data_IF_748784351867
#
_entry.id   IF_748784351867
#
_cell.length_a   1.000
_cell.length_b   1.000
_cell.length_c   1.000
_cell.angle_alpha   90.00
_cell.angle_beta   90.00
_cell.angle_gamma   90.00
#
_symmetry.space_group_name_H-M   'P 1'
#
loop_
_entity.id
_entity.type
_entity.pdbx_description
1 polymer ?
#
# COMPACT_ATOMS: atom_id res chain seq x y z
N UNK A 1 -28.11 18.81 53.68
CA UNK A 1 -29.24 17.86 52.67
C UNK A 1 -29.07 18.20 51.54
N UNK A 2 -28.41 17.66 50.34
CA UNK A 2 -28.55 16.05 50.04
C UNK A 2 -27.37 16.01 48.88
N UNK A 3 -26.39 15.22 48.88
CA UNK A 3 -26.41 13.79 47.98
C UNK A 3 -27.07 14.12 46.76
N UNK A 4 -26.29 14.54 45.23
CA UNK A 4 -25.28 13.27 45.27
C UNK A 4 -25.67 12.30 43.94
N UNK A 5 -24.44 12.69 42.95
CA UNK A 5 -24.55 11.26 41.84
C UNK A 5 -23.38 11.37 40.69
N UNK A 6 -23.29 10.55 40.11
CA UNK A 6 -21.80 10.17 39.41
C UNK A 6 -22.55 9.93 37.61
N UNK A 7 -22.09 9.87 36.95
CA UNK A 7 -21.82 9.23 35.70
C UNK A 7 -22.36 10.24 34.57
N UNK A 8 -21.26 9.86 33.53
CA UNK A 8 -21.29 9.55 32.15
C UNK A 8 -20.87 10.56 30.58
N UNK A 9 -20.18 10.42 30.16
CA UNK A 9 -20.33 10.69 28.41
C UNK A 9 -20.41 11.62 27.98
N UNK A 10 -20.01 11.85 26.77
CA UNK A 10 -19.12 11.72 26.18
C UNK A 10 -18.03 12.63 25.63
N UNK A 11 -16.86 11.78 25.22
CA UNK A 11 -15.63 12.16 24.28
C UNK A 11 -16.56 11.82 22.80
N UNK A 12 -16.98 13.26 22.37
CA UNK A 12 -17.10 13.15 21.01
C UNK A 12 -15.93 12.82 20.00
N UNK A 13 -15.14 11.79 20.38
CA UNK A 13 -14.46 11.39 18.74
C UNK A 13 -14.90 11.85 17.62
N UNK A 14 -14.55 13.13 17.55
CA UNK A 14 -14.74 13.18 16.31
C UNK A 14 -14.69 11.83 14.76
N UNK A 15 -15.33 11.13 13.97
CA UNK A 15 -14.93 10.11 13.11
C UNK A 15 -13.94 10.98 11.90
N UNK A 16 -13.41 10.36 11.81
CA UNK A 16 -12.91 9.91 10.47
C UNK A 16 -12.52 11.14 9.69
N UNK A 17 -11.15 11.67 9.72
CA UNK A 17 -10.46 12.32 8.62
C UNK A 17 -9.07 11.92 8.34
N UNK A 18 -8.90 11.28 7.28
CA UNK A 18 -8.20 11.27 5.89
C UNK A 18 -6.52 11.01 6.23
N UNK A 19 -5.99 9.84 6.67
CA UNK A 19 -5.05 9.47 5.88
C UNK A 19 -4.44 7.87 6.06
N UNK A 20 -5.18 7.40 5.47
CA UNK A 20 -5.07 5.94 5.12
C UNK A 20 -4.22 6.17 3.90
N UNK A 21 -2.93 6.09 3.99
CA UNK A 21 -1.86 6.14 2.80
C UNK A 21 -0.01 5.73 3.44
N UNK A 22 0.39 4.92 3.13
CA UNK A 22 1.51 5.00 3.17
C UNK A 22 2.14 3.84 4.86
N UNK A 23 1.27 2.85 5.40
CA UNK A 23 1.76 2.34 6.38
C UNK A 23 0.74 0.91 6.10
N UNK A 24 1.64 -0.36 5.71
CA UNK A 24 1.01 -1.72 5.49
C UNK A 24 0.39 -2.50 6.72
N UNK A 25 0.22 -1.78 8.39
CA UNK A 25 -0.09 -2.64 9.44
C UNK A 25 -1.03 -1.94 9.59
N UNK A 26 -1.35 -0.53 9.14
CA UNK A 26 -2.72 0.30 9.36
C UNK A 26 -3.43 -0.33 8.09
N UNK A 27 -2.96 -0.81 6.60
CA UNK A 27 -3.84 -1.23 5.52
C UNK A 27 -4.76 -2.77 6.19
N UNK A 28 -3.53 -3.34 6.66
CA UNK A 28 -4.82 -4.70 7.20
C UNK A 28 -5.19 -4.38 8.17
N UNK A 29 -4.44 -3.44 9.42
CA UNK A 29 -5.52 -3.91 10.44
C UNK A 29 -7.35 -2.76 10.52
N UNK A 30 -7.07 -2.15 8.97
CA UNK A 30 -8.62 -1.13 8.57
C UNK A 30 -9.63 -2.44 8.49
N UNK A 31 -9.27 -3.25 7.96
CA UNK A 31 -10.35 -4.93 7.17
C UNK A 31 -9.66 -5.86 7.91
N UNK A 32 -10.17 -6.76 8.94
CA UNK A 32 -9.64 -7.66 9.24
C UNK A 32 -9.75 -9.20 8.40
N UNK A 33 -10.80 -9.40 7.58
CA UNK A 33 -11.04 -9.94 6.17
C UNK A 33 -9.85 -9.80 5.57
N UNK A 34 -9.00 -8.90 5.41
CA UNK A 34 -7.43 -8.58 4.92
C UNK A 34 -6.44 -10.07 5.13
N UNK A 35 -6.36 -10.63 6.74
CA UNK A 35 -5.26 -10.86 7.52
C UNK A 35 -6.39 -12.12 6.80
N UNK A 36 -7.04 -12.92 7.25
CA UNK A 36 -8.04 -14.30 7.33
C UNK A 36 -8.18 -14.54 5.94
N UNK A 37 -7.88 -14.05 4.67
CA UNK A 37 -8.42 -14.48 3.35
C UNK A 37 -7.02 -14.81 2.27
N UNK A 38 -7.28 -15.32 1.15
CA UNK A 38 -6.76 -15.83 0.37
C UNK A 38 -5.66 -14.65 -0.22
N UNK A 39 -4.34 -14.09 -0.25
CA UNK A 39 -3.99 -12.84 -1.06
C UNK A 39 -2.67 -13.71 -2.19
N UNK A 40 -2.92 -13.56 -3.48
CA UNK A 40 -3.02 -13.55 -4.67
C UNK A 40 -1.72 -12.68 -5.16
N UNK A 41 -0.01 -12.80 -4.92
CA UNK A 41 0.53 -12.35 -5.53
C UNK A 41 0.83 -12.24 -6.64
N UNK A 42 0.74 -11.16 -7.42
CA UNK A 42 0.86 -11.15 -9.04
C UNK A 42 2.12 -10.86 -9.69
N UNK A 43 3.48 -10.69 -9.00
CA UNK A 43 4.78 -10.24 -9.16
C UNK A 43 5.24 -9.83 -7.89
N UNK A 44 6.38 -9.82 -8.00
CA UNK A 44 7.11 -8.10 -6.98
C UNK A 44 8.68 -7.43 -7.27
N UNK A 45 8.56 -7.49 -9.07
CA UNK A 45 9.36 -6.99 -9.76
C UNK A 45 8.66 -5.90 -10.71
N UNK A 46 7.25 -5.07 -10.27
CA UNK A 46 7.29 -4.20 -11.29
C UNK A 46 8.09 -2.61 -11.14
N UNK A 47 7.81 -2.30 -11.85
CA UNK A 47 8.71 -1.05 -12.10
C UNK A 47 8.02 0.55 -12.17
N UNK A 48 8.34 1.57 -11.46
CA UNK A 48 7.94 2.87 -12.37
C UNK A 48 9.00 3.31 -13.21
N UNK A 49 8.93 4.40 -13.67
CA UNK A 49 9.09 5.24 -15.07
C UNK A 49 10.64 5.74 -13.46
N UNK A 50 10.39 6.33 -12.43
CA UNK A 50 11.65 6.31 -11.66
C UNK A 50 12.86 5.08 -11.32
N UNK A 51 12.33 3.79 -11.74
CA UNK A 51 13.14 2.57 -11.13
C UNK A 51 12.65 1.85 -9.47
N UNK A 52 11.64 2.67 -8.93
CA UNK A 52 11.12 2.23 -7.85
C UNK A 52 10.36 0.77 -7.97
N UNK A 53 10.95 -0.52 -7.50
CA UNK A 53 10.29 -1.31 -7.11
C UNK A 53 8.49 -1.55 -6.44
N UNK A 54 7.78 -2.52 -7.07
CA UNK A 54 6.35 -2.70 -6.71
C UNK A 54 6.20 -4.22 -6.52
N UNK A 55 5.41 -4.61 -5.72
CA UNK A 55 4.93 -5.85 -5.27
C UNK A 55 3.28 -5.52 -5.88
N UNK A 56 2.71 -6.55 -6.56
CA UNK A 56 1.45 -6.54 -6.59
C UNK A 56 0.22 -7.58 -6.29
N UNK A 57 -0.50 -7.16 -5.51
CA UNK A 57 -1.02 -8.44 -4.71
C UNK A 57 -2.82 -7.96 -4.92
N UNK A 58 -3.48 -8.82 -4.51
CA UNK A 58 -4.85 -9.20 -5.08
C UNK A 58 -5.27 -9.91 -2.91
N UNK A 59 -6.45 -9.37 -2.97
CA UNK A 59 -7.39 -10.27 -2.01
C UNK A 59 -8.34 -10.98 -2.28
N UNK A 60 -8.38 -12.36 -2.08
CA UNK A 60 -9.50 -12.87 -2.65
C UNK A 60 -11.40 -12.40 -1.92
N UNK A 61 -11.45 -11.84 -0.52
CA UNK A 61 -12.45 -11.41 0.60
C UNK A 61 -12.69 -9.89 -0.06
N UNK A 62 -11.86 -9.48 -0.31
CA UNK A 62 -12.65 -7.78 -0.51
C UNK A 62 -12.27 -7.54 -2.03
N UNK A 63 -11.71 -8.36 -2.66
CA UNK A 63 -11.43 -7.58 -4.03
C UNK A 63 -10.57 -6.58 -4.10
N UNK A 64 -9.64 -6.62 -3.43
CA UNK A 64 -8.71 -4.93 -3.06
C UNK A 64 -7.51 -5.67 -4.29
N UNK A 65 -7.24 -5.31 -5.32
CA UNK A 65 -5.92 -4.82 -5.87
C UNK A 65 -5.46 -3.69 -5.57
N UNK A 66 -3.97 -4.08 -4.79
CA UNK A 66 -3.04 -2.90 -4.40
C UNK A 66 -1.31 -3.47 -4.68
N UNK A 67 -0.37 -2.27 -4.60
CA UNK A 67 0.66 -2.56 -5.04
C UNK A 67 1.46 -2.03 -3.84
N UNK A 68 2.33 -2.30 -3.47
CA UNK A 68 3.25 -2.23 -2.14
C UNK A 68 4.48 -2.08 -2.95
N UNK A 69 5.06 -0.75 -2.17
CA UNK A 69 6.33 -0.58 -2.64
C UNK A 69 7.27 -0.46 -0.84
N UNK A 70 8.89 -1.11 -0.95
CA UNK A 70 9.57 -0.40 0.40
C UNK A 70 9.46 1.35 -0.19
N UNK A 71 9.18 1.83 0.87
CA UNK A 71 9.68 3.41 1.00
C UNK A 71 11.10 3.25 0.79
N UNK A 72 11.51 3.76 -0.04
CA UNK A 72 13.48 4.39 -0.42
C UNK A 72 13.58 5.36 0.83
N UNK A 73 14.01 5.24 1.81
CA UNK A 73 14.47 5.92 3.24
C UNK A 73 15.60 7.28 2.49
N UNK A 74 14.61 8.23 2.48
CA UNK A 74 15.32 9.37 1.65
C UNK A 74 16.78 9.86 2.37
N UNK A 75 17.81 8.95 1.71
CA UNK A 75 19.23 8.99 1.93
C UNK A 75 20.16 8.22 0.94
N UNK A 76 21.68 8.69 1.35
CA UNK A 76 22.32 7.67 0.51
C UNK A 76 22.98 6.43 1.52
N UNK A 77 23.46 5.51 1.43
CA UNK A 77 24.41 4.42 2.16
C UNK A 77 25.48 4.81 1.68
N UNK A 78 26.38 5.10 3.04
CA UNK A 78 28.11 5.31 2.41
C UNK A 78 28.56 4.27 2.53
N UNK A 79 29.98 4.14 2.15
CA UNK A 79 30.91 2.92 1.74
C UNK A 79 30.59 2.28 3.49
N UNK A 80 30.70 2.75 4.42
CA UNK A 80 30.40 1.74 5.93
C UNK A 80 29.25 1.44 6.41
N UNK A 81 27.88 1.74 5.47
CA UNK A 81 26.84 1.33 6.33
C UNK A 81 25.94 2.30 6.60
N UNK A 82 26.49 3.12 6.64
CA UNK A 82 25.87 4.19 7.43
C UNK A 82 24.42 5.12 6.23
N UNK A 83 23.55 5.28 6.84
CA UNK A 83 22.53 6.25 5.86
C UNK A 83 22.47 7.95 6.91
N UNK A 84 23.19 8.43 5.71
CA UNK A 84 23.06 9.86 5.54
C UNK A 84 21.66 10.32 4.49
N UNK A 85 21.55 11.70 5.43
CA UNK A 85 20.36 12.79 4.21
C UNK A 85 21.17 13.61 2.74
N UNK A 86 20.63 13.88 2.10
CA UNK A 86 21.19 14.60 1.06
C UNK A 86 22.63 15.71 0.99
N UNK A 87 22.46 16.07 2.51
CA UNK A 87 23.38 17.37 3.06
C UNK A 87 24.39 16.85 3.89
N UNK A 88 24.79 15.30 4.08
CA UNK A 88 25.50 14.91 4.71
C UNK A 88 25.43 14.67 6.25
N UNK A 89 24.38 14.51 6.28
CA UNK A 89 23.71 14.55 8.24
C UNK A 89 23.72 13.03 8.29
N UNK A 90 23.39 12.50 9.57
CA UNK A 90 23.92 11.31 9.64
C UNK A 90 22.34 10.90 10.21
N UNK A 91 21.20 9.70 9.54
CA UNK A 91 20.07 10.02 10.22
C UNK A 91 19.88 9.39 11.06
N UNK A 92 20.61 8.37 11.58
CA UNK A 92 20.28 7.84 12.99
C UNK A 92 20.64 6.02 12.90
N UNK A 93 21.01 5.63 13.61
CA UNK A 93 20.78 4.01 13.97
C UNK A 93 19.27 3.53 13.79
N UNK A 94 18.48 4.17 14.05
CA UNK A 94 16.90 3.46 13.44
C UNK A 94 16.09 4.80 12.70
N UNK A 95 16.29 4.26 11.55
CA UNK A 95 15.69 5.10 10.42
C UNK A 95 14.67 3.53 10.52
N UNK A 96 13.11 4.07 10.14
CA UNK A 96 12.76 2.66 10.34
C UNK A 96 13.12 1.65 9.17
N UNK A 97 13.54 0.50 9.13
CA UNK A 97 13.78 -0.13 8.01
C UNK A 97 12.93 -0.56 7.58
N UNK A 98 12.75 0.11 6.69
CA UNK A 98 12.10 0.08 4.87
C UNK A 98 10.05 0.29 5.80
N UNK A 99 9.91 1.25 5.38
CA UNK A 99 8.42 2.25 5.70
C UNK A 99 7.54 0.91 4.48
N UNK A 100 7.10 -0.06 4.37
CA UNK A 100 5.93 -0.41 3.12
C UNK A 100 4.95 0.46 3.10
N UNK A 101 4.74 0.99 1.91
CA UNK A 101 3.60 2.09 1.43
C UNK A 101 2.97 1.21 0.71
N UNK A 102 1.78 1.05 1.22
CA UNK A 102 0.84 0.36 0.18
C UNK A 102 -0.28 1.68 -0.80
N UNK A 103 -0.36 1.22 -2.16
CA UNK A 103 -1.22 1.72 -2.50
C UNK A 103 -2.49 1.08 -3.28
N UNK A 104 -3.56 1.02 -2.85
CA UNK A 104 -4.39 0.61 -3.37
C UNK A 104 -5.20 1.00 -4.88
N UNK A 105 -5.54 0.00 -5.36
CA UNK A 105 -5.29 0.38 -7.26
C UNK A 105 -7.06 0.20 -7.68
N UNK A 106 -7.62 -0.55 -6.99
CA UNK A 106 -9.16 -1.18 -7.36
C UNK A 106 -9.67 -2.16 -6.75
N UNK A 107 -10.93 -2.47 -6.93
CA UNK A 107 -11.37 -3.44 -6.64
C UNK A 107 -11.89 -4.52 -7.81
N UNK A 108 -11.43 -5.68 -8.14
CA UNK A 108 -11.42 -6.91 -9.01
C UNK A 108 -12.16 -7.75 -8.26
N UNK A 109 -13.70 -8.33 -8.88
CA UNK A 109 -14.23 -9.37 -8.11
C UNK A 109 -14.16 -10.53 -7.78
N UNK A 110 -13.42 -10.93 -8.59
CA UNK A 110 -12.87 -12.78 -8.59
C UNK A 110 -11.13 -12.69 -9.15
N UNK A 111 -11.00 -13.88 -9.00
CA UNK A 111 -9.74 -14.09 -9.69
C UNK A 111 -9.49 -14.67 -10.83
N UNK A 112 -10.69 -15.01 -11.49
CA UNK A 112 -10.85 -15.43 -12.88
C UNK A 112 -11.05 -14.17 -13.82
N UNK A 113 -11.04 -12.86 -13.37
CA UNK A 113 -11.22 -11.55 -13.63
C UNK A 113 -9.89 -11.20 -13.44
N UNK A 114 -9.37 -11.27 -12.32
CA UNK A 114 -7.98 -10.72 -12.39
C UNK A 114 -7.01 -11.93 -13.58
N UNK A 115 -7.07 -12.66 -13.33
CA UNK A 115 -6.18 -13.37 -14.02
C UNK A 115 -6.30 -12.97 -15.72
N UNK A 116 -7.79 -12.20 -16.00
CA UNK A 116 -8.16 -12.27 -17.39
C UNK A 116 -7.25 -10.81 -17.93
N UNK A 117 -7.84 -10.09 -16.95
CA UNK A 117 -7.30 -8.74 -16.77
C UNK A 117 -5.87 -8.12 -16.84
N UNK A 118 -5.32 -9.13 -16.26
CA UNK A 118 -3.92 -9.25 -16.06
C UNK A 118 -3.00 -10.34 -16.82
N UNK A 119 -3.87 -10.90 -17.99
CA UNK A 119 -2.90 -11.89 -18.83
C UNK A 119 -1.59 -11.44 -19.67
N UNK A 120 -0.59 -12.20 -19.45
CA UNK A 120 0.56 -12.14 -19.76
C UNK A 120 1.24 -10.76 -19.23
N UNK A 121 1.09 -11.23 -17.56
CA UNK A 121 1.35 -9.66 -16.32
C UNK A 121 3.06 -10.25 -16.51
N UNK A 122 3.26 -11.48 -16.79
CA UNK A 122 4.98 -11.74 -16.42
C UNK A 122 6.18 -11.36 -17.49
N UNK A 123 5.27 -11.11 -18.46
CA UNK A 123 6.13 -10.55 -20.06
C UNK A 123 6.07 -9.13 -19.58
N UNK A 124 4.59 -8.42 -19.20
CA UNK A 124 4.55 -7.20 -18.70
C UNK A 124 5.51 -6.12 -17.77
N UNK A 125 5.80 -6.89 -16.74
CA UNK A 125 6.37 -7.13 -15.15
C UNK A 125 7.69 -6.77 -15.60
N UNK A 126 8.70 -7.70 -16.44
CA UNK A 126 9.68 -7.34 -17.21
C UNK A 126 10.64 -6.39 -17.77
N UNK A 127 9.51 -4.95 -18.40
CA UNK A 127 9.38 -4.05 -19.82
C UNK A 127 9.85 -3.14 -18.25
N UNK A 128 10.43 -1.92 -19.21
CA UNK A 128 10.61 -0.52 -17.87
C UNK A 128 9.35 -0.09 -18.01
N UNK A 129 8.95 1.06 -16.81
CA UNK A 129 7.60 1.89 -15.98
C UNK A 129 6.59 0.56 -16.16
N UNK A 130 6.67 -1.05 -16.03
CA UNK A 130 6.01 -1.54 -16.14
C UNK A 130 4.16 -1.60 -15.33
N UNK A 131 4.42 -0.64 -14.07
CA UNK A 131 3.48 -0.55 -13.53
C UNK A 131 2.73 0.31 -14.29
N UNK A 132 2.68 1.13 -15.16
CA UNK A 132 2.22 1.79 -16.17
C UNK A 132 0.87 1.10 -16.79
N UNK A 133 1.74 -0.12 -17.25
CA UNK A 133 0.96 -1.24 -18.22
C UNK A 133 -0.35 -2.08 -16.93
N UNK A 134 -0.29 -2.08 -16.19
CA UNK A 134 -1.05 -2.23 -15.09
C UNK A 134 -2.40 -1.33 -14.75
N UNK A 135 -1.57 0.08 -14.99
CA UNK A 135 -2.62 1.54 -14.78
C UNK A 135 -3.68 1.51 -15.62
N UNK A 136 -2.98 1.54 -17.50
CA UNK A 136 -3.58 1.40 -18.29
C UNK A 136 -5.36 0.39 -18.90
N UNK A 137 -4.49 -1.17 -17.77
CA UNK A 137 -5.33 -2.29 -17.81
C UNK A 137 -6.66 -2.10 -16.47
N UNK A 138 -6.45 -1.25 -15.95
CA UNK A 138 -7.18 -1.68 -15.25
C UNK A 138 -8.30 0.05 -15.71
N UNK A 139 -7.51 1.15 -15.76
CA UNK A 139 -8.57 2.35 -16.48
C UNK A 139 -9.29 1.66 -17.98
N UNK A 140 -9.19 0.60 -19.13
CA UNK A 140 -9.74 0.47 -20.01
C UNK A 140 -10.72 -0.85 -19.47
N UNK A 141 -10.60 -1.04 -18.19
CA UNK A 141 -11.61 -1.89 -17.25
C UNK A 141 -12.61 -0.91 -16.58
N UNK A 142 -12.26 0.55 -16.72
CA UNK A 142 -13.23 1.20 -15.92
C UNK A 142 -13.12 1.25 -14.51
N UNK A 143 -11.96 0.44 -14.00
CA UNK A 143 -11.40 0.06 -12.59
C UNK A 143 -10.51 1.03 -12.25
N UNK A 144 -10.62 1.78 -10.85
CA UNK A 144 -9.57 2.83 -10.27
C UNK A 144 -10.19 3.07 -8.64
N UNK A 145 -9.42 3.34 -8.14
CA UNK A 145 -9.43 4.11 -6.88
C UNK A 145 -10.86 4.71 -6.77
N UNK A 146 -11.67 4.72 -5.75
CA UNK A 146 -13.29 5.30 -5.57
C UNK A 146 -12.62 6.48 -5.72
N UNK A 147 -13.45 7.48 -6.49
CA UNK A 147 -13.99 8.77 -6.38
C UNK A 147 -13.70 8.92 -4.50
N UNK A 148 -12.97 9.92 -4.34
CA UNK A 148 -12.71 10.54 -2.42
C UNK A 148 -14.29 11.35 -2.49
#
# INVERSE_FOLDING_TARGET
>A
MGRGHLMGLFHRHQTGSHEVRNDIEAFYAADERRRSSAEIELGQDWHDANGVRYELSWIEDTGELYVMAEAAPSGFVDPFGDQLDPFGRWLGASVPTSSLVVRFLGRVSSRAEVERLLAGWEEAMARPDSTQWIIDRLRDAGIGPPAG
#
